data_IF_889709853511
#
_entry.id   IF_889709853511
#
_cell.length_a   1.000
_cell.length_b   1.000
_cell.length_c   1.000
_cell.angle_alpha   90.00
_cell.angle_beta   90.00
_cell.angle_gamma   90.00
#
_symmetry.space_group_name_H-M   'P 1'
#
loop_
_entity.id
_entity.type
_entity.pdbx_description
1 polymer ?
#
# COMPACT_ATOMS: atom_id res chain seq x y z
N UNK A 1 -5.83 8.26 -19.51
CA UNK A 1 -5.13 6.85 -19.45
C UNK A 1 -4.78 7.39 -18.44
N UNK A 2 -5.53 7.70 -17.18
CA UNK A 2 -4.91 8.25 -15.87
C UNK A 2 -5.67 7.61 -14.30
N UNK A 3 -7.22 8.10 -15.04
CA UNK A 3 -8.03 7.49 -14.26
C UNK A 3 -8.15 6.26 -13.32
N UNK A 4 -8.16 5.25 -13.78
CA UNK A 4 -8.23 3.97 -13.29
C UNK A 4 -6.91 3.49 -12.71
N UNK A 5 -5.48 4.33 -12.61
CA UNK A 5 -4.31 4.24 -11.80
C UNK A 5 -4.28 4.88 -10.66
N UNK A 6 -4.97 6.01 -10.21
CA UNK A 6 -5.40 6.77 -9.81
C UNK A 6 -6.54 6.24 -8.66
N UNK A 7 -7.34 5.46 -9.30
CA UNK A 7 -8.24 4.99 -8.26
C UNK A 7 -7.52 3.26 -7.56
N UNK A 8 -6.50 2.95 -8.56
CA UNK A 8 -6.13 1.52 -8.04
C UNK A 8 -4.80 2.39 -6.89
N UNK A 9 -4.37 2.90 -7.04
CA UNK A 9 -3.15 3.91 -5.81
C UNK A 9 -4.14 4.16 -4.40
N UNK A 10 -5.40 4.72 -5.01
CA UNK A 10 -6.25 4.71 -3.73
C UNK A 10 -6.59 3.63 -3.04
N UNK A 11 -7.04 2.56 -3.72
CA UNK A 11 -7.32 1.13 -3.14
C UNK A 11 -6.06 0.49 -2.08
N UNK A 12 -5.06 0.75 -2.98
CA UNK A 12 -4.03 0.34 -2.44
C UNK A 12 -3.22 0.89 -0.99
N UNK A 13 -3.78 2.18 -1.11
CA UNK A 13 -3.16 3.05 0.25
C UNK A 13 -4.18 2.82 1.42
N UNK A 14 -5.43 2.28 1.04
CA UNK A 14 -6.30 2.16 1.97
C UNK A 14 -6.10 0.78 2.63
N UNK A 15 -5.55 -0.37 1.36
CA UNK A 15 -5.56 -1.80 1.89
C UNK A 15 -3.80 -1.47 3.21
N UNK A 16 -2.75 -0.82 2.30
CA UNK A 16 -1.61 -0.65 3.37
C UNK A 16 -2.04 0.06 4.69
N UNK A 17 -3.13 0.74 5.03
CA UNK A 17 -2.90 1.65 5.99
C UNK A 17 -3.54 0.81 6.97
N UNK A 18 -5.06 -0.06 6.61
CA UNK A 18 -5.47 -0.95 7.01
C UNK A 18 -4.64 -2.18 7.49
N UNK A 19 -4.11 -2.91 6.98
CA UNK A 19 -3.28 -4.02 7.23
C UNK A 19 -2.00 -3.48 8.33
N UNK A 20 -1.48 -2.32 7.96
CA UNK A 20 -0.39 -1.99 9.15
C UNK A 20 -1.47 -1.62 10.43
N UNK A 21 -2.43 -1.19 10.36
CA UNK A 21 -3.21 -0.78 11.95
C UNK A 21 -3.70 -2.31 12.65
N UNK A 22 -4.19 -2.59 11.93
CA UNK A 22 -4.61 -4.03 12.42
C UNK A 22 -3.33 -5.05 12.52
N UNK A 23 -2.33 -4.74 12.03
CA UNK A 23 -1.27 -5.60 12.38
C UNK A 23 -0.17 -4.99 13.74
N UNK A 24 -0.45 -3.72 13.82
CA UNK A 24 0.11 -3.12 14.70
C UNK A 24 -1.03 -3.08 16.15
N UNK A 25 -2.08 -3.43 16.28
CA UNK A 25 -3.09 -3.42 16.89
C UNK A 25 -2.92 -5.25 17.48
N UNK A 26 -2.85 -5.96 16.81
CA UNK A 26 -2.93 -7.13 17.24
C UNK A 26 -1.36 -8.03 17.45
N UNK A 27 -0.84 -6.59 17.37
CA UNK A 27 1.01 -7.19 17.48
C UNK A 27 1.67 -8.86 16.30
N UNK A 28 1.05 -8.45 15.30
CA UNK A 28 1.12 -9.66 14.24
C UNK A 28 1.49 -9.33 13.01
N UNK A 29 3.36 -9.70 13.06
CA UNK A 29 4.52 -9.13 12.35
C UNK A 29 3.90 -10.08 10.90
N UNK A 30 3.36 -10.77 10.56
CA UNK A 30 2.71 -11.15 9.38
C UNK A 30 1.89 -10.11 8.62
N UNK A 31 1.22 -9.27 9.30
CA UNK A 31 0.09 -8.34 8.91
C UNK A 31 0.49 -7.24 8.74
N UNK A 32 1.93 -6.87 9.79
CA UNK A 32 2.92 -5.50 9.32
C UNK A 32 3.86 -5.64 8.16
N UNK A 33 4.65 -6.89 8.05
CA UNK A 33 4.70 -7.20 6.58
C UNK A 33 4.40 -6.85 5.40
N UNK A 34 2.47 -7.92 5.59
CA UNK A 34 1.87 -7.15 4.22
C UNK A 34 1.91 -5.95 4.48
N UNK A 35 1.39 -4.79 4.86
CA UNK A 35 1.50 -3.84 5.10
C UNK A 35 2.68 -2.52 4.53
N UNK A 36 4.02 -3.38 4.72
CA UNK A 36 5.06 -3.05 4.27
C UNK A 36 4.88 -3.12 2.98
N UNK A 37 4.76 -4.06 2.22
CA UNK A 37 4.45 -4.81 1.28
C UNK A 37 4.14 -4.01 0.06
N UNK A 38 2.96 -3.80 0.60
CA UNK A 38 1.88 -2.50 -0.24
C UNK A 38 2.36 -1.21 -0.18
N UNK A 39 3.24 -0.56 0.73
CA UNK A 39 3.95 0.29 1.04
C UNK A 39 4.81 0.33 -0.10
N UNK A 40 5.79 -0.63 -0.38
CA UNK A 40 6.98 -0.71 -1.19
C UNK A 40 6.40 -0.77 -3.06
N UNK A 41 5.36 -1.21 -2.98
CA UNK A 41 4.53 -1.31 -4.41
C UNK A 41 4.36 0.24 -5.00
N UNK A 42 3.56 0.84 -4.02
CA UNK A 42 3.30 2.28 -3.69
C UNK A 42 4.13 3.18 -4.66
N UNK A 43 5.27 2.76 -3.91
CA UNK A 43 6.66 3.60 -4.04
C UNK A 43 7.56 3.51 -5.58
N UNK A 44 6.97 1.91 -5.64
CA UNK A 44 7.75 1.89 -7.31
C UNK A 44 6.74 2.35 -8.06
N UNK A 45 5.08 2.58 -8.22
CA UNK A 45 4.19 2.97 -8.86
C UNK A 45 4.54 4.34 -8.95
N UNK A 46 4.87 4.89 -7.92
CA UNK A 46 5.23 6.48 -8.04
C UNK A 46 6.46 6.95 -8.90
N UNK A 47 7.24 5.75 -8.97
CA UNK A 47 8.79 6.39 -9.47
C UNK A 47 8.69 5.87 -10.59
N UNK A 48 7.53 5.10 -11.21
CA UNK A 48 7.78 4.64 -12.74
C UNK A 48 7.10 5.95 -13.44
N UNK A 49 5.98 6.10 -12.58
CA UNK A 49 4.87 7.68 -13.09
C UNK A 49 5.88 9.07 -12.88
N UNK A 50 7.20 8.66 -12.73
CA UNK A 50 7.93 10.35 -12.24
C UNK A 50 9.14 9.93 -13.22
N UNK A 51 9.38 8.89 -14.21
CA UNK A 51 10.47 8.95 -15.08
C UNK A 51 10.24 8.83 -16.40
#
# INVERSE_FOLDING_TARGET
MFIGLKIFITILLILCAFFTFIGVYALDFSFIAIGILFAIVILLIKLEMVK
#
